data_IF_588727224963
#
_entry.id   IF_588727224963
#
_cell.length_a   1.000
_cell.length_b   1.000
_cell.length_c   1.000
_cell.angle_alpha   90.00
_cell.angle_beta   90.00
_cell.angle_gamma   90.00
#
_symmetry.space_group_name_H-M   'P 1'
#
loop_
_entity.id
_entity.type
_entity.pdbx_description
1 polymer ?
#
# COMPACT_ATOMS: atom_id res chain seq x y z
N UNK A 1 28.80 7.10 -31.36
CA UNK A 1 29.34 7.42 -29.98
C UNK A 1 27.37 6.84 -29.59
N UNK A 2 27.54 6.26 -29.23
CA UNK A 2 26.47 5.35 -28.63
C UNK A 2 25.99 5.83 -27.24
N UNK A 3 24.49 6.50 -27.54
CA UNK A 3 23.70 6.99 -25.97
C UNK A 3 23.43 5.76 -25.21
N UNK A 4 24.20 5.54 -24.33
CA UNK A 4 23.79 4.83 -22.98
C UNK A 4 22.42 5.44 -22.02
N UNK A 5 21.64 4.59 -22.53
CA UNK A 5 20.63 5.34 -21.92
C UNK A 5 21.02 4.78 -20.47
N UNK A 6 20.90 5.52 -19.53
CA UNK A 6 21.25 5.16 -18.32
C UNK A 6 19.99 4.16 -17.06
N UNK A 7 20.02 3.28 -17.67
CA UNK A 7 19.01 2.86 -16.52
C UNK A 7 18.92 3.69 -15.07
N UNK A 8 17.64 3.99 -14.98
CA UNK A 8 17.32 4.82 -13.84
C UNK A 8 17.12 3.09 -13.17
N UNK A 9 18.60 3.31 -12.09
CA UNK A 9 18.86 2.75 -10.72
C UNK A 9 17.78 3.67 -9.67
N UNK A 10 16.89 2.87 -9.00
CA UNK A 10 15.65 3.05 -8.03
C UNK A 10 16.55 4.13 -6.91
N UNK A 11 16.55 5.64 -7.09
CA UNK A 11 17.04 5.99 -5.66
C UNK A 11 16.25 5.46 -4.51
N UNK A 12 16.89 4.67 -3.30
CA UNK A 12 16.30 3.98 -2.34
C UNK A 12 15.79 4.96 -1.65
N UNK A 13 16.67 5.91 -1.10
CA UNK A 13 15.78 7.47 -0.43
C UNK A 13 14.95 7.56 -0.73
N UNK A 14 14.68 8.03 -1.76
CA UNK A 14 12.99 8.12 -2.41
C UNK A 14 12.04 7.05 -2.12
N UNK A 15 12.94 5.78 -2.62
CA UNK A 15 11.67 5.20 -2.43
C UNK A 15 11.30 4.72 -0.99
N UNK A 16 12.37 4.49 0.09
CA UNK A 16 12.30 5.01 1.47
C UNK A 16 10.98 5.57 1.79
N UNK A 17 10.84 6.82 1.71
CA UNK A 17 10.08 7.73 1.70
C UNK A 17 8.82 7.67 0.95
N UNK A 18 8.78 7.09 0.11
CA UNK A 18 7.28 6.48 -0.79
C UNK A 18 6.86 5.57 0.23
N UNK A 19 7.39 4.76 0.72
CA UNK A 19 6.99 4.01 1.36
C UNK A 19 6.42 3.74 2.83
N UNK A 20 7.40 4.93 3.20
CA UNK A 20 6.80 5.68 4.21
C UNK A 20 5.56 6.17 4.42
N UNK A 21 5.50 6.86 3.36
CA UNK A 21 4.22 7.83 3.07
C UNK A 21 2.71 7.42 2.34
N UNK A 22 3.06 5.90 2.00
CA UNK A 22 2.33 4.53 2.09
C UNK A 22 1.51 3.98 2.92
N UNK A 23 3.06 4.09 4.26
CA UNK A 23 2.21 3.16 5.26
C UNK A 23 1.46 4.16 6.40
N UNK A 24 2.16 5.82 6.38
CA UNK A 24 1.17 6.74 6.96
C UNK A 24 -0.48 6.68 6.18
N UNK A 25 -0.23 6.77 5.25
CA UNK A 25 -1.67 7.11 4.22
C UNK A 25 -2.91 5.67 5.18
N UNK A 26 -2.06 4.35 4.65
CA UNK A 26 -3.07 3.29 5.12
C UNK A 26 -3.30 3.32 5.94
N UNK A 27 -2.34 3.43 7.14
CA UNK A 27 -2.74 3.49 8.87
C UNK A 27 -3.99 4.50 9.07
N UNK A 28 -3.48 5.84 8.65
CA UNK A 28 -5.00 7.13 8.61
C UNK A 28 -5.91 6.46 7.88
N UNK A 29 -6.33 5.56 6.59
CA UNK A 29 -7.22 4.72 6.16
C UNK A 29 -8.03 3.99 7.30
N UNK A 30 -7.20 3.29 7.73
CA UNK A 30 -7.38 2.47 8.66
C UNK A 30 -8.46 2.99 10.30
N UNK A 31 -7.75 4.43 10.50
CA UNK A 31 -8.18 4.65 11.43
C UNK A 31 -9.75 5.59 11.44
N UNK A 32 -9.94 5.66 9.74
CA UNK A 32 -11.35 6.03 9.43
C UNK A 32 -12.09 5.15 8.90
N UNK A 33 -12.19 3.71 8.81
CA UNK A 33 -12.54 3.13 8.40
C UNK A 33 -14.02 2.63 8.69
N UNK A 34 -14.18 2.81 10.18
CA UNK A 34 -15.12 2.52 10.99
C UNK A 34 -16.01 3.45 11.17
N UNK A 35 -15.41 4.78 10.77
CA UNK A 35 -16.41 6.46 10.75
C UNK A 35 -17.36 5.99 9.09
N UNK A 36 -16.34 5.49 8.39
CA UNK A 36 -16.56 5.70 7.12
C UNK A 36 -17.90 4.53 6.66
N UNK A 37 -18.12 3.68 7.21
CA UNK A 37 -19.17 2.40 7.27
C UNK A 37 -18.58 1.68 7.06
N UNK A 38 -17.35 1.21 7.04
CA UNK A 38 -16.72 0.18 6.47
C UNK A 38 -17.04 -1.23 7.57
N UNK A 39 -17.41 -2.80 7.10
CA UNK A 39 -18.10 -3.00 7.90
C UNK A 39 -17.18 -4.59 7.51
N UNK A 40 -17.29 -6.13 8.46
CA UNK A 40 -16.92 -6.93 8.18
C UNK A 40 -16.08 -7.66 9.58
N UNK A 41 -15.27 -8.90 9.46
CA UNK A 41 -14.70 -9.27 10.59
C UNK A 41 -13.50 -8.69 10.68
N UNK A 42 -13.24 -7.49 11.21
CA UNK A 42 -11.83 -6.91 12.00
C UNK A 42 -12.19 -6.35 13.29
N UNK A 43 -10.53 -6.48 13.50
CA UNK A 43 -10.53 -5.83 14.99
C UNK A 43 -9.87 -4.99 14.89
N UNK A 44 -11.05 -3.43 15.22
CA UNK A 44 -11.06 -2.01 15.17
C UNK A 44 -9.78 -1.86 16.65
N UNK A 45 -9.77 -2.37 17.55
CA UNK A 45 -8.48 -1.67 18.76
C UNK A 45 -7.17 -2.03 18.38
N UNK A 46 -7.15 -2.79 17.20
CA UNK A 46 -5.69 -2.74 16.55
C UNK A 46 -5.25 -2.62 15.24
N UNK A 47 -6.49 -2.22 14.74
CA UNK A 47 -6.65 -2.48 12.95
C UNK A 47 -4.79 -1.11 12.25
N UNK A 48 -4.25 -1.65 11.80
CA UNK A 48 -3.54 -0.86 10.97
C UNK A 48 -2.51 -1.38 9.49
N UNK A 49 -2.05 -0.76 9.42
CA UNK A 49 -1.01 -1.39 8.26
C UNK A 49 0.53 -1.57 9.12
N UNK A 50 0.87 -3.20 8.71
CA UNK A 50 1.94 -3.51 9.19
C UNK A 50 3.17 -3.77 8.78
N UNK A 51 3.15 -3.71 6.77
CA UNK A 51 4.23 -3.83 6.10
C UNK A 51 3.76 -3.41 4.77
N UNK A 52 4.78 -2.50 3.96
CA UNK A 52 4.32 -1.51 2.79
C UNK A 52 6.31 -2.14 2.08
N UNK A 53 5.65 -2.57 1.34
CA UNK A 53 6.78 -3.07 0.03
C UNK A 53 6.89 -3.19 -0.93
N UNK A 54 7.96 -2.49 -1.95
CA UNK A 54 7.91 -2.37 -3.28
C UNK A 54 8.29 -3.83 -3.94
N UNK A 55 7.59 -4.29 -5.27
CA UNK A 55 8.03 -5.77 -5.31
C UNK A 55 8.30 -5.35 -6.65
N UNK A 56 9.27 -6.20 -7.45
CA UNK A 56 9.02 -6.41 -8.82
C UNK A 56 8.92 -8.04 -9.13
N UNK A 57 8.16 -8.33 -10.03
CA UNK A 57 7.87 -9.15 -10.46
C UNK A 57 8.57 -10.27 -11.56
N UNK A 58 8.55 -10.99 -12.39
CA UNK A 58 9.68 -12.03 -13.13
C UNK A 58 9.75 -11.44 -14.63
N UNK A 59 8.63 -10.27 -14.54
CA UNK A 59 8.43 -9.46 -16.18
C UNK A 59 9.49 -8.13 -15.70
N UNK A 60 9.64 -8.22 -14.58
CA UNK A 60 10.29 -6.48 -14.60
C UNK A 60 9.51 -5.45 -14.25
N UNK A 61 7.74 -5.66 -14.15
CA UNK A 61 6.98 -4.62 -14.09
C UNK A 61 6.89 -4.45 -12.01
N UNK A 62 6.69 -3.36 -11.54
CA UNK A 62 6.93 -2.39 -9.99
C UNK A 62 5.51 -2.80 -9.64
N UNK A 63 4.91 -3.06 -8.37
CA UNK A 63 3.91 -2.64 -7.84
C UNK A 63 4.87 -2.51 -6.42
N UNK A 64 3.78 -1.75 -5.75
CA UNK A 64 3.64 -1.54 -4.15
C UNK A 64 2.71 -2.95 -3.49
N UNK A 65 3.06 -3.25 -2.49
CA UNK A 65 2.24 -4.10 -1.88
C UNK A 65 2.09 -3.80 -0.11
N UNK A 66 0.58 -3.70 0.27
CA UNK A 66 0.47 -2.94 1.63
C UNK A 66 -0.49 -4.26 2.31
N UNK A 67 0.17 -4.45 3.45
CA UNK A 67 -0.40 -5.74 4.18
C UNK A 67 -0.74 -5.04 5.56
N UNK A 68 -2.46 -4.92 5.79
CA UNK A 68 -3.12 -4.89 7.27
C UNK A 68 -3.36 -5.89 7.76
N UNK A 69 -3.02 -5.72 9.30
CA UNK A 69 -3.72 -7.27 9.73
C UNK A 69 -4.86 -6.77 10.93
N UNK A 70 -5.04 -7.70 11.72
CA UNK A 70 -6.08 -7.49 11.79
C UNK A 70 -8.03 -7.63 11.74
N UNK A 71 -7.82 -7.87 10.28
CA UNK A 71 -9.14 -8.41 9.55
C UNK A 71 -9.15 -9.75 8.70
N UNK A 72 -9.83 -9.88 8.61
CA UNK A 72 -10.65 -10.91 7.48
C UNK A 72 -9.85 -11.29 6.51
N UNK A 73 -9.21 -12.00 5.92
CA UNK A 73 -8.80 -12.03 4.20
C UNK A 73 -9.24 -11.96 3.29
N UNK A 74 -9.45 -11.54 2.66
CA UNK A 74 -10.10 -10.28 1.00
C UNK A 74 -11.40 -9.55 2.09
N UNK A 75 -11.26 -8.65 3.20
CA UNK A 75 -11.96 -8.06 4.09
C UNK A 75 -12.01 -6.83 2.23
N UNK A 76 -13.28 -6.47 1.40
CA UNK A 76 -12.97 -6.41 0.26
C UNK A 76 -13.34 -5.22 0.74
N UNK A 77 -14.41 -4.49 1.67
CA UNK A 77 -14.69 -3.10 1.53
C UNK A 77 -13.62 -2.22 2.04
N UNK A 78 -12.90 -2.83 3.06
CA UNK A 78 -11.73 -2.45 3.92
C UNK A 78 -10.47 -2.40 2.92
N UNK A 79 -10.29 -2.93 2.02
CA UNK A 79 -9.17 -3.16 1.28
C UNK A 79 -9.53 -2.26 -0.13
N UNK A 80 -10.74 -1.72 -0.41
CA UNK A 80 -11.23 -0.65 -0.94
C UNK A 80 -11.07 0.48 -0.82
N UNK A 81 -11.16 0.94 1.08
CA UNK A 81 -11.10 2.31 1.56
C UNK A 81 -9.62 2.87 2.01
N UNK A 82 -9.14 1.60 2.11
CA UNK A 82 -7.19 1.81 1.43
C UNK A 82 -6.87 2.17 0.91
N UNK A 83 -7.44 1.35 -0.26
CA UNK A 83 -6.91 1.28 -1.84
C UNK A 83 -7.43 3.06 -2.21
N UNK A 84 -8.56 3.45 -1.99
CA UNK A 84 -9.02 4.66 -1.93
C UNK A 84 -7.82 6.13 -1.84
N UNK A 85 -7.69 6.00 -0.36
CA UNK A 85 -6.73 6.29 0.19
C UNK A 85 -5.55 6.71 -0.50
N UNK A 86 -4.72 6.10 -1.09
CA UNK A 86 -3.53 5.80 -1.48
C UNK A 86 -3.51 6.43 -3.06
N UNK A 87 -4.74 6.83 -3.67
CA UNK A 87 -4.63 6.99 -4.73
C UNK A 87 -4.48 8.89 -4.85
N UNK A 88 -4.60 9.35 -3.90
CA UNK A 88 -4.13 10.68 -3.56
C UNK A 88 -2.45 10.54 -3.83
N UNK A 89 -2.16 9.44 -3.74
CA UNK A 89 -0.54 9.58 -3.33
C UNK A 89 0.03 10.23 -4.72
N UNK A 90 -0.97 9.40 -5.76
CA UNK A 90 -0.21 9.86 -7.56
C UNK A 90 1.09 9.09 -7.63
N UNK A 91 1.37 7.86 -7.12
CA UNK A 91 2.37 6.71 -7.50
C UNK A 91 2.36 6.50 -8.59
N UNK A 92 3.79 6.51 -9.21
CA UNK A 92 4.29 5.62 -10.48
C UNK A 92 3.80 4.46 -10.65
N UNK A 93 3.46 3.67 -9.72
CA UNK A 93 3.27 2.13 -9.37
C UNK A 93 1.95 1.82 -8.76
N UNK A 94 1.43 0.81 -9.53
CA UNK A 94 0.28 0.16 -8.56
C UNK A 94 0.26 0.00 -7.51
N UNK A 95 -0.94 0.11 -6.16
CA UNK A 95 -0.66 -0.51 -5.21
C UNK A 95 -1.82 -1.83 -4.81
N UNK A 96 -1.16 -2.40 -4.26
CA UNK A 96 -1.80 -3.67 -4.01
C UNK A 96 -2.10 -3.88 -2.68
N UNK A 97 -3.71 -4.16 -1.90
CA UNK A 97 -3.44 -3.54 -0.65
C UNK A 97 -4.04 -5.40 -0.34
N UNK A 98 -3.57 -5.98 0.86
CA UNK A 98 -4.14 -7.03 1.45
C UNK A 98 -4.84 -7.15 2.97
N UNK A 99 -4.84 -8.24 3.27
CA UNK A 99 -6.01 -8.14 4.52
C UNK A 99 -5.32 -9.46 5.11
N UNK A 100 -4.77 -9.68 6.51
CA UNK A 100 -4.92 -10.45 7.49
C UNK A 100 -5.02 -10.29 8.65
N UNK A 101 -5.60 -11.99 9.77
CA UNK A 101 -5.33 -12.13 10.70
C UNK A 101 -4.35 -11.97 11.28
#
# INVERSE_FOLDING_TARGET
>A
MGDAAKKAEPNLSMMCETLKAIREAADKACDTAQEAGVTGAINWGDLGCVDARFCIDEEGNGSFDVLIEEAAPGSIDLMRHVSEALVDLKLAWPVEVRTEW
#
